data_IF_224808196724
#
_entry.id   IF_224808196724
#
_cell.length_a   1.000
_cell.length_b   1.000
_cell.length_c   1.000
_cell.angle_alpha   90.00
_cell.angle_beta   90.00
_cell.angle_gamma   90.00
#
_symmetry.space_group_name_H-M   'P 1'
#
loop_
_entity.id
_entity.type
_entity.pdbx_description
1 polymer ?
#
# COMPACT_ATOMS: atom_id res chain seq x y z
N UNK A 1 26.92 20.49 -0.36
CA UNK A 1 25.31 20.02 -0.18
C UNK A 1 24.47 19.86 -1.29
N UNK A 2 24.62 18.38 -1.51
CA UNK A 2 23.66 18.41 -2.61
C UNK A 2 21.86 18.94 -2.67
N UNK A 3 21.69 19.22 -3.94
CA UNK A 3 20.37 19.97 -3.96
C UNK A 3 18.97 18.65 -2.82
N UNK A 4 18.15 19.95 -1.71
CA UNK A 4 17.08 19.47 -1.86
C UNK A 4 16.30 19.22 -3.37
N UNK A 5 16.14 17.97 -3.47
CA UNK A 5 15.57 17.74 -4.81
C UNK A 5 13.48 17.52 -4.43
N UNK A 6 13.11 18.64 -4.92
CA UNK A 6 11.90 18.68 -4.72
C UNK A 6 11.08 17.25 -4.29
N UNK A 7 10.16 16.99 -3.26
CA UNK A 7 9.32 15.78 -3.31
C UNK A 7 8.97 15.53 -4.61
N UNK A 8 9.00 14.49 -5.01
CA UNK A 8 8.18 13.36 -5.77
C UNK A 8 6.95 13.10 -5.28
N UNK A 9 5.76 13.54 -6.23
CA UNK A 9 4.39 12.80 -5.63
C UNK A 9 3.97 11.83 -6.42
N UNK A 10 3.84 10.68 -5.69
CA UNK A 10 2.76 9.97 -6.60
C UNK A 10 1.27 10.23 -6.92
N UNK A 11 0.66 9.84 -8.20
CA UNK A 11 -0.54 10.42 -8.94
C UNK A 11 -1.48 9.26 -8.13
N UNK A 12 -1.35 9.11 -6.58
CA UNK A 12 -2.27 8.40 -5.99
C UNK A 12 -4.08 9.04 -6.52
N UNK A 13 -4.33 7.73 -6.06
CA UNK A 13 -6.33 8.13 -6.55
C UNK A 13 -6.99 9.32 -5.68
N UNK A 14 -6.49 8.63 -4.60
CA UNK A 14 -7.01 10.05 -3.48
C UNK A 14 -6.28 11.38 -3.34
N UNK A 15 -7.07 12.56 -2.89
CA UNK A 15 -6.19 13.54 -2.90
C UNK A 15 -5.56 13.98 -1.90
N UNK A 16 -5.92 13.45 -0.56
CA UNK A 16 -5.32 13.23 0.51
C UNK A 16 -5.64 11.86 1.78
N UNK A 17 -4.49 11.67 2.17
CA UNK A 17 -3.55 12.27 2.05
C UNK A 17 -2.49 12.00 0.86
N UNK A 18 -1.99 13.51 0.70
CA UNK A 18 -0.55 13.38 -0.51
C UNK A 18 0.56 12.23 -0.31
N UNK A 19 0.87 11.15 -0.82
CA UNK A 19 1.51 10.38 -0.96
C UNK A 19 2.98 10.56 -1.57
N UNK A 20 4.17 10.50 -1.22
CA UNK A 20 5.47 10.93 -1.45
C UNK A 20 6.06 9.54 -1.72
N UNK A 21 6.49 10.02 -2.97
CA UNK A 21 7.25 8.57 -3.07
C UNK A 21 8.80 8.60 -2.59
N UNK A 22 9.03 8.33 -1.64
CA UNK A 22 9.56 7.78 -0.99
C UNK A 22 11.12 7.27 -1.00
N UNK A 23 12.40 7.03 -0.33
CA UNK A 23 13.73 6.90 -0.92
C UNK A 23 13.80 5.45 -1.04
N UNK A 24 14.73 4.83 -2.19
CA UNK A 24 14.88 3.46 -2.56
C UNK A 24 13.56 3.39 -3.32
N UNK A 25 12.50 3.58 -4.21
CA UNK A 25 12.02 3.56 -5.14
C UNK A 25 12.72 3.48 -6.40
N UNK A 26 12.73 2.66 -7.27
CA UNK A 26 13.80 2.83 -8.12
C UNK A 26 13.43 3.84 -9.69
N UNK A 27 13.68 4.23 -10.23
CA UNK A 27 13.45 5.11 -10.99
C UNK A 27 12.40 5.39 -11.86
N UNK A 28 12.23 3.67 -12.45
CA UNK A 28 11.17 3.03 -13.23
C UNK A 28 9.94 3.23 -13.00
N UNK A 29 9.49 3.18 -11.91
CA UNK A 29 8.84 2.46 -10.80
C UNK A 29 7.69 4.40 -10.25
N UNK A 30 9.14 4.65 -9.97
CA UNK A 30 9.20 6.47 -9.68
C UNK A 30 8.13 6.74 -10.40
N UNK A 31 9.03 7.07 -12.07
CA UNK A 31 8.18 7.65 -12.89
C UNK A 31 6.93 7.14 -13.03
N UNK A 32 6.53 5.60 -12.97
CA UNK A 32 5.00 5.28 -13.43
C UNK A 32 4.04 5.77 -12.04
N UNK A 33 4.81 5.46 -11.22
CA UNK A 33 3.57 6.23 -10.28
C UNK A 33 3.24 7.80 -9.95
N UNK A 34 4.51 8.42 -10.96
CA UNK A 34 4.36 9.96 -11.02
C UNK A 34 3.11 10.06 -12.46
N UNK A 35 3.04 9.23 -12.97
CA UNK A 35 1.95 9.64 -14.39
C UNK A 35 0.62 9.91 -13.94
N UNK A 36 0.08 10.64 -14.68
CA UNK A 36 -1.49 10.41 -14.79
C UNK A 36 -1.96 9.20 -14.99
N UNK A 37 -2.78 8.46 -14.38
CA UNK A 37 -3.98 7.12 -14.91
C UNK A 37 -4.75 7.27 -15.84
N UNK A 38 -4.56 6.57 -16.75
CA UNK A 38 -5.54 6.64 -18.16
C UNK A 38 -6.90 5.72 -17.58
N UNK A 39 -8.02 6.16 -18.13
CA UNK A 39 -9.30 5.66 -18.01
C UNK A 39 -9.49 4.21 -19.29
N UNK A 40 -10.45 3.77 -18.83
CA UNK A 40 -10.53 2.26 -19.45
C UNK A 40 -10.92 2.31 -20.89
N UNK A 41 -11.17 3.68 -21.37
CA UNK A 41 -11.89 3.97 -22.42
C UNK A 41 -10.52 4.46 -23.32
N UNK A 42 -9.17 4.39 -23.04
CA UNK A 42 -7.60 4.39 -23.63
C UNK A 42 -6.55 3.83 -23.74
N UNK A 43 -7.65 2.56 -23.20
CA UNK A 43 -6.48 1.14 -22.95
C UNK A 43 -6.58 0.53 -24.51
N UNK A 44 -5.92 0.03 -24.88
CA UNK A 44 -6.00 -0.99 -25.93
C UNK A 44 -6.82 -2.71 -25.47
N UNK A 45 -7.10 -3.35 -26.41
CA UNK A 45 -8.05 -4.20 -26.26
C UNK A 45 -7.20 -5.42 -25.01
N UNK A 46 -5.80 -5.37 -25.22
CA UNK A 46 -4.73 -6.02 -24.35
C UNK A 46 -4.89 -5.25 -23.20
N UNK A 47 -4.57 -4.62 -23.13
CA UNK A 47 -4.44 -3.60 -21.64
C UNK A 47 -6.24 -3.95 -20.47
N UNK A 48 -6.94 -3.77 -21.52
CA UNK A 48 -8.80 -3.98 -21.12
C UNK A 48 -9.17 -5.41 -20.97
N UNK A 49 -8.03 -6.74 -21.38
CA UNK A 49 -8.34 -7.83 -20.90
C UNK A 49 -7.38 -8.67 -19.77
N UNK A 50 -6.14 -7.57 -19.44
CA UNK A 50 -4.96 -7.92 -18.50
C UNK A 50 -5.80 -7.02 -16.99
N UNK A 51 -6.23 -6.01 -17.56
CA UNK A 51 -6.83 -5.10 -16.76
C UNK A 51 -8.28 -5.36 -15.51
N UNK A 52 -9.05 -6.41 -16.56
CA UNK A 52 -9.86 -7.30 -16.30
C UNK A 52 -9.80 -8.73 -15.46
N UNK A 53 -8.64 -9.09 -15.90
CA UNK A 53 -8.05 -10.29 -14.49
C UNK A 53 -7.66 -9.32 -13.68
N UNK A 54 -7.03 -8.27 -13.16
CA UNK A 54 -6.43 -7.96 -12.36
C UNK A 54 -7.50 -7.15 -11.29
N UNK A 55 -9.25 -6.46 -12.38
CA UNK A 55 -10.25 -6.71 -11.07
C UNK A 55 -10.41 -7.57 -10.69
N UNK A 56 -10.97 -8.26 -11.50
CA UNK A 56 -11.59 -9.99 -10.45
C UNK A 56 -10.36 -10.43 -9.27
N UNK A 57 -8.93 -10.49 -9.51
CA UNK A 57 -8.26 -10.56 -8.48
C UNK A 57 -8.25 -9.66 -7.25
N UNK A 58 -8.41 -8.28 -7.89
CA UNK A 58 -8.67 -7.36 -6.32
C UNK A 58 -10.14 -8.00 -5.78
N UNK A 59 -11.16 -7.99 -6.64
CA UNK A 59 -12.17 -8.16 -5.92
C UNK A 59 -12.60 -8.82 -5.35
N UNK A 60 -11.62 -10.40 -5.76
CA UNK A 60 -11.59 -11.46 -4.73
C UNK A 60 -11.17 -11.65 -3.59
N UNK A 61 -9.79 -10.95 -3.36
CA UNK A 61 -9.11 -10.23 -2.42
C UNK A 61 -9.42 -9.90 -1.55
N UNK A 62 -10.41 -8.47 -2.01
CA UNK A 62 -11.18 -7.92 -0.60
C UNK A 62 -12.17 -8.34 -0.27
N UNK A 63 -13.33 -8.90 -0.84
CA UNK A 63 -14.31 -9.88 -0.47
C UNK A 63 -13.92 -11.18 0.25
N UNK A 64 -12.99 -11.29 -0.05
CA UNK A 64 -11.95 -12.11 1.09
C UNK A 64 -11.70 -11.53 2.29
N UNK A 65 -11.40 -10.21 2.83
CA UNK A 65 -10.93 -9.64 3.78
C UNK A 65 -12.43 -9.08 4.10
N UNK A 66 -12.96 -9.21 3.33
CA UNK A 66 -14.43 -8.31 3.94
C UNK A 66 -15.02 -9.54 4.86
N UNK A 67 -15.37 -10.47 4.23
CA UNK A 67 -15.55 -11.33 4.85
C UNK A 67 -15.43 -12.23 6.39
N UNK A 68 -13.44 -11.94 6.19
CA UNK A 68 -13.04 -12.75 7.10
C UNK A 68 -13.25 -11.28 8.41
N UNK A 69 -13.02 -10.00 8.19
CA UNK A 69 -13.65 -8.68 9.23
C UNK A 69 -14.93 -8.48 9.27
N UNK A 70 -15.66 -8.87 8.91
CA UNK A 70 -17.18 -8.96 9.09
C UNK A 70 -17.48 -7.39 8.56
N UNK A 71 -17.08 -7.17 7.46
CA UNK A 71 -16.38 -5.76 6.88
C UNK A 71 -17.99 -6.06 5.74
N UNK A 72 -18.38 -4.59 5.43
CA UNK A 72 -19.04 -4.35 4.31
C UNK A 72 -18.44 -4.61 3.10
N UNK A 73 -18.65 -5.14 1.88
CA UNK A 73 -17.64 -4.74 0.65
C UNK A 73 -18.80 -4.51 -0.74
N UNK A 74 -18.05 -3.24 -0.90
CA UNK A 74 -18.22 -2.22 -1.78
C UNK A 74 -17.93 -2.36 -3.20
N UNK A 75 -18.17 -2.32 -4.29
CA UNK A 75 -17.74 -2.03 -5.32
C UNK A 75 -18.05 -0.80 -6.03
N UNK A 76 -16.95 0.44 -5.84
CA UNK A 76 -17.42 1.77 -6.77
C UNK A 76 -16.99 1.67 -8.45
N UNK A 77 -17.91 2.03 -9.39
CA UNK A 77 -18.20 2.30 -10.84
C UNK A 77 -17.13 3.01 -11.21
N UNK A 78 -16.10 3.33 -11.59
CA UNK A 78 -15.28 4.20 -11.87
C UNK A 78 -14.72 4.61 -13.53
N UNK A 79 -14.97 5.26 -14.35
CA UNK A 79 -14.19 5.50 -15.57
C UNK A 79 -13.18 5.58 -15.51
N UNK A 80 -12.34 6.51 -14.95
CA UNK A 80 -10.82 6.62 -14.50
C UNK A 80 -9.92 5.01 -14.22
N UNK A 81 -10.38 4.61 -13.47
CA UNK A 81 -10.20 3.22 -12.87
C UNK A 81 -10.64 2.08 -13.46
N UNK A 82 -9.52 1.02 -13.45
CA UNK A 82 -10.22 -0.52 -14.45
C UNK A 82 -10.99 -1.09 -13.30
N UNK A 83 -10.85 -0.60 -11.68
CA UNK A 83 -11.32 -1.06 -10.70
C UNK A 83 -11.20 -0.57 -9.62
N UNK A 84 -12.32 -0.27 -8.11
CA UNK A 84 -12.30 0.41 -7.49
C UNK A 84 -13.29 -0.80 -6.11
N UNK A 85 -12.76 -0.83 -5.38
CA UNK A 85 -13.01 -2.26 -4.53
C UNK A 85 -12.87 -1.64 -3.00
N UNK A 86 -13.76 -1.43 -2.12
CA UNK A 86 -14.01 -1.15 -0.71
C UNK A 86 -14.35 -2.31 0.32
N UNK A 87 -13.58 -2.32 1.59
CA UNK A 87 -14.10 -3.19 2.67
C UNK A 87 -14.30 -2.28 3.59
N UNK A 88 -15.04 -2.42 4.49
CA UNK A 88 -15.77 -1.17 5.53
C UNK A 88 -16.55 -2.00 6.98
N UNK A 89 -16.14 -1.70 7.73
CA UNK A 89 -16.81 -1.66 9.16
C UNK A 89 -16.71 -0.10 10.42
N UNK A 90 -16.93 -0.87 11.29
CA UNK A 90 -16.67 0.54 12.46
C UNK A 90 -15.60 1.30 12.75
N UNK A 91 -14.52 -0.17 12.75
CA UNK A 91 -13.22 0.09 12.65
C UNK A 91 -12.23 0.52 11.76
N UNK A 92 -12.08 -0.33 10.83
CA UNK A 92 -11.58 -0.22 9.72
C UNK A 92 -12.37 0.26 8.21
N UNK A 93 -11.17 0.67 7.61
CA UNK A 93 -11.83 0.79 5.86
C UNK A 93 -10.36 0.49 4.81
N UNK A 94 -10.52 -0.32 4.11
CA UNK A 94 -10.00 -1.07 3.04
C UNK A 94 -10.34 -0.31 2.06
N UNK A 95 -9.29 0.43 1.20
CA UNK A 95 -10.20 0.56 -0.40
C UNK A 95 -8.53 -0.03 -1.36
N UNK A 96 -8.73 -0.72 -2.22
CA UNK A 96 -8.13 -0.93 -3.51
C UNK A 96 -8.31 -0.31 -5.01
N UNK A 97 -7.31 0.68 -5.73
CA UNK A 97 -7.27 0.69 -6.64
C UNK A 97 -6.69 0.45 -7.98
N UNK A 98 -7.35 0.13 -9.48
CA UNK A 98 -6.37 -0.46 -10.17
C UNK A 98 -6.52 0.78 -11.00
N UNK A 99 -4.89 1.18 -11.65
CA UNK A 99 -4.61 2.12 -11.92
C UNK A 99 -3.91 1.86 -13.40
N UNK A 100 -3.59 2.13 -14.45
CA UNK A 100 -2.74 2.15 -15.42
C UNK A 100 -2.28 3.50 -15.98
N UNK A 101 -1.10 3.58 -16.06
CA UNK A 101 -0.44 4.96 -15.86
C UNK A 101 -0.18 5.02 -17.58
N UNK A 102 -0.23 6.42 -17.62
CA UNK A 102 -0.35 6.31 -19.38
C UNK A 102 0.98 6.63 -19.92
N UNK A 103 0.98 5.34 -20.73
CA UNK A 103 2.56 5.79 -21.40
C UNK A 103 1.99 4.59 -22.98
N UNK A 104 2.10 4.52 -24.43
CA UNK A 104 1.71 3.80 -25.27
C UNK A 104 2.90 3.09 -25.12
N UNK A 105 1.87 1.65 -25.39
CA UNK A 105 2.76 -0.09 -25.33
C UNK A 105 2.96 -0.72 -23.83
N UNK A 106 2.54 0.07 -22.66
CA UNK A 106 3.05 -0.29 -21.28
C UNK A 106 1.49 -1.30 -21.34
N UNK A 107 1.87 -2.51 -21.08
CA UNK A 107 0.28 -3.70 -20.06
C UNK A 107 0.87 -3.14 -18.63
N UNK A 108 1.41 -2.90 -17.81
CA UNK A 108 1.44 -2.56 -16.17
C UNK A 108 0.32 -1.71 -15.91
N UNK A 109 -0.24 -2.52 -14.81
CA UNK A 109 -1.59 -2.07 -13.86
C UNK A 109 -1.14 -1.47 -12.68
N UNK A 110 -0.84 -1.16 -11.84
CA UNK A 110 -0.85 -0.68 -10.47
C UNK A 110 -2.19 -0.98 -9.78
N UNK A 111 -1.74 -2.06 -9.08
CA UNK A 111 -2.72 -1.68 -7.53
C UNK A 111 -2.29 -1.03 -6.02
N UNK A 112 -3.06 -0.06 -6.20
CA UNK A 112 -2.89 0.70 -4.44
C UNK A 112 -3.78 -0.08 -3.66
N UNK A 113 -3.21 0.06 -2.51
CA UNK A 113 -3.90 -0.56 -1.26
C UNK A 113 -4.19 0.63 -0.15
N UNK A 114 -5.24 1.28 0.06
CA UNK A 114 -4.68 1.92 1.69
C UNK A 114 -6.14 1.55 2.82
N UNK A 115 -5.02 1.33 3.64
CA UNK A 115 -5.54 0.84 4.81
C UNK A 115 -5.99 2.45 5.61
N UNK A 116 -7.03 1.93 6.53
CA UNK A 116 -7.36 3.18 7.13
C UNK A 116 -7.75 2.78 8.69
N UNK A 117 -7.55 2.75 9.63
CA UNK A 117 -8.15 3.00 10.98
C UNK A 117 -8.77 4.06 11.08
N UNK A 118 -10.38 3.55 11.52
CA UNK A 118 -11.36 4.40 11.71
C UNK A 118 -11.78 4.88 12.84
N UNK A 119 -11.54 3.57 13.82
CA UNK A 119 -11.00 3.65 15.52
C UNK A 119 -10.05 4.39 15.98
N UNK A 120 -10.06 4.40 17.29
CA UNK A 120 -8.49 4.66 17.81
C UNK A 120 -7.73 5.69 17.54
N UNK A 121 -6.28 5.32 16.84
CA UNK A 121 -5.08 6.44 16.71
C UNK A 121 -5.30 7.02 15.24
N UNK A 122 -6.68 6.09 14.25
CA UNK A 122 -6.77 6.74 13.31
C UNK A 122 -5.30 6.31 12.15
N UNK A 123 -4.98 5.81 11.79
CA UNK A 123 -3.75 5.07 11.23
C UNK A 123 -4.25 5.09 9.66
N UNK A 124 -3.15 5.62 9.22
CA UNK A 124 -3.03 5.54 7.13
C UNK A 124 -2.41 4.55 7.02
N UNK A 125 -2.50 3.81 6.22
CA UNK A 125 -1.26 2.83 5.57
C UNK A 125 -1.63 2.85 3.78
N UNK A 126 -0.18 3.04 2.87
CA UNK A 126 -0.94 2.73 1.84
C UNK A 126 0.44 1.91 1.45
N UNK A 127 0.15 1.13 0.33
CA UNK A 127 1.44 0.25 -0.35
C UNK A 127 0.53 0.36 -1.76
N UNK A 128 1.63 -0.11 -2.80
CA UNK A 128 1.36 -0.40 -3.78
C UNK A 128 1.97 -1.21 -4.63
N UNK A 129 1.34 -2.20 -5.79
CA UNK A 129 2.69 -2.90 -6.88
C UNK A 129 2.08 -2.84 -8.29
N UNK A 130 2.85 -2.34 -8.90
CA UNK A 130 3.00 -2.37 -10.71
C UNK A 130 3.47 -3.57 -10.87
N UNK A 131 2.56 -4.50 -11.63
CA UNK A 131 3.09 -5.72 -12.38
C UNK A 131 1.99 -5.85 -13.89
N UNK A 132 2.14 -6.30 -14.98
CA UNK A 132 1.30 -6.96 -16.01
C UNK A 132 0.03 -7.45 -15.57
N UNK A 133 0.11 -8.39 -14.74
CA UNK A 133 -1.36 -8.80 -14.26
C UNK A 133 -0.78 -9.21 -12.69
N UNK A 134 -2.20 -9.09 -11.94
CA UNK A 134 -1.85 -9.51 -10.55
C UNK A 134 -2.62 -11.14 -10.33
N UNK A 135 -2.34 -11.60 -8.97
CA UNK A 135 -3.09 -12.70 -8.77
C UNK A 135 -4.02 -12.12 -7.70
N UNK A 136 -4.89 -13.33 -7.10
CA UNK A 136 -5.50 -12.64 -5.50
C UNK A 136 -4.17 -12.63 -4.41
N UNK A 137 -3.14 -13.48 -4.64
CA UNK A 137 -2.37 -13.40 -3.09
C UNK A 137 -1.77 -12.27 -3.79
N UNK A 138 -1.04 -11.48 -4.68
CA UNK A 138 -0.60 -10.48 -5.22
C UNK A 138 -1.09 -9.19 -4.73
N UNK A 139 -2.64 -9.20 -4.88
CA UNK A 139 -3.31 -8.25 -4.06
C UNK A 139 -3.51 -7.93 -2.53
N UNK A 140 -3.38 -9.30 -2.45
CA UNK A 140 -3.78 -9.61 -0.74
C UNK A 140 -2.37 -9.68 0.17
N UNK A 141 -1.35 -9.62 -0.89
CA UNK A 141 0.33 -9.18 -0.36
C UNK A 141 0.10 -7.72 -0.05
N UNK A 142 0.08 -7.08 -1.23
CA UNK A 142 -0.46 -5.12 -1.27
C UNK A 142 -1.46 -4.92 -0.41
N UNK A 143 -2.32 -5.44 0.39
CA UNK A 143 -3.13 -5.03 1.13
C UNK A 143 -2.28 -5.22 2.90
N UNK A 144 -1.72 -6.49 3.09
CA UNK A 144 -1.15 -6.62 4.33
C UNK A 144 0.26 -5.61 4.32
N UNK A 145 0.67 -5.60 3.04
CA UNK A 145 1.92 -4.81 3.05
C UNK A 145 1.24 -3.24 3.92
N UNK A 146 0.32 -2.80 3.16
CA UNK A 146 -0.51 -1.43 2.88
C UNK A 146 -0.53 -1.45 5.02
N UNK A 147 -1.41 -2.45 5.56
CA UNK A 147 -1.50 -2.46 7.03
C UNK A 147 -0.23 -2.33 8.15
N UNK A 148 0.80 -3.01 7.81
CA UNK A 148 2.30 -3.10 8.16
C UNK A 148 2.63 -1.90 7.91
N UNK A 149 2.16 -0.67 6.48
CA UNK A 149 2.86 0.50 7.10
C UNK A 149 2.08 1.46 7.22
N UNK A 150 1.25 1.16 8.11
CA UNK A 150 0.24 1.75 9.12
C UNK A 150 0.97 3.21 10.04
N UNK A 151 0.78 4.22 9.66
CA UNK A 151 1.17 4.59 11.01
C UNK A 151 0.26 6.71 10.81
N UNK A 152 0.12 7.39 12.20
CA UNK A 152 -0.49 8.26 11.96
C UNK A 152 0.18 9.28 11.31
N UNK A 153 -0.81 10.26 10.36
CA UNK A 153 -0.05 10.86 9.16
C UNK A 153 -0.50 12.11 9.86
N UNK A 154 0.16 13.36 10.51
CA UNK A 154 -0.48 14.38 10.77
C UNK A 154 -1.43 15.31 9.65
N UNK A 155 -2.37 16.15 10.10
CA UNK A 155 -2.96 16.71 9.35
C UNK A 155 -2.14 17.65 8.76
N UNK A 156 -2.48 17.78 6.70
CA UNK A 156 -1.59 18.16 5.93
C UNK A 156 -0.10 17.86 5.80
N UNK A 157 0.09 16.55 6.11
CA UNK A 157 1.71 15.97 5.92
C UNK A 157 0.64 14.80 4.84
N UNK A 158 2.14 14.53 3.90
CA UNK A 158 2.22 13.44 3.30
C UNK A 158 2.55 12.31 3.60
N UNK A 159 2.14 10.98 3.57
CA UNK A 159 2.46 10.11 3.47
C UNK A 159 3.33 9.15 2.27
N UNK A 160 4.54 9.13 3.36
CA UNK A 160 5.81 8.79 2.66
C UNK A 160 5.61 6.57 2.22
N UNK A 161 5.89 6.54 1.18
CA UNK A 161 5.41 5.13 0.40
C UNK A 161 7.05 4.90 1.05
N UNK A 162 6.81 3.26 1.39
CA UNK A 162 8.10 2.37 1.54
C UNK A 162 8.78 1.95 0.66
N UNK A 163 9.69 2.60 -0.29
CA UNK A 163 10.30 1.31 -0.98
C UNK A 163 11.20 -0.26 -0.37
N UNK A 164 11.70 -0.64 -1.31
CA UNK A 164 12.40 -1.77 -1.16
C UNK A 164 14.28 -1.31 -0.56
N UNK A 165 14.46 -0.98 0.28
CA UNK A 165 15.95 -0.58 0.68
C UNK A 165 16.84 -1.99 -0.27
N UNK A 166 17.96 -1.92 -0.66
CA UNK A 166 18.30 -2.75 -0.40
C UNK A 166 19.01 -4.00 0.37
N UNK A 167 18.96 -5.33 0.70
CA UNK A 167 18.86 -6.04 1.71
C UNK A 167 20.36 -5.39 2.72
N UNK A 168 21.60 -5.08 2.34
CA UNK A 168 22.52 -4.39 3.23
C UNK A 168 21.60 -3.60 3.99
N UNK A 169 20.69 -2.71 3.68
CA UNK A 169 19.87 -1.65 4.35
C UNK A 169 18.96 -1.56 4.88
N UNK A 170 18.57 -3.47 5.34
CA UNK A 170 17.36 -3.15 6.24
C UNK A 170 18.27 -3.69 7.25
N UNK A 171 17.95 -2.88 8.34
CA UNK A 171 18.22 -3.33 9.63
C UNK A 171 17.26 -4.23 10.00
N UNK A 172 17.96 -5.28 10.49
CA UNK A 172 17.36 -6.36 11.03
C UNK A 172 16.65 -6.03 12.33
N UNK A 173 15.78 -5.25 12.45
CA UNK A 173 14.93 -4.99 13.62
C UNK A 173 14.55 -6.32 14.59
N UNK A 174 15.80 -6.62 15.65
CA UNK A 174 16.06 -7.33 16.68
C UNK A 174 14.32 -7.85 16.77
N UNK A 175 14.04 -8.64 17.07
CA UNK A 175 12.72 -9.40 17.97
C UNK A 175 12.74 -8.89 19.67
N UNK A 176 12.23 -7.83 20.09
CA UNK A 176 12.07 -7.74 21.68
C UNK A 176 12.44 -8.83 22.29
N UNK A 177 13.82 -9.40 23.09
CA UNK A 177 13.53 -9.91 23.74
C UNK A 177 12.90 -9.69 24.83
N UNK A 178 12.11 -11.17 25.70
CA UNK A 178 11.35 -10.69 26.88
C UNK A 178 12.16 -10.37 28.05
N UNK A 179 11.78 -9.36 28.64
CA UNK A 179 12.72 -8.91 29.51
C UNK A 179 12.70 -10.17 30.57
N UNK A 180 14.07 -10.11 30.90
CA UNK A 180 14.68 -11.12 32.14
C UNK A 180 14.39 -10.85 32.97
N UNK A 181 13.00 -10.73 34.04
CA UNK A 181 13.37 -10.38 35.22
C UNK A 181 14.27 -10.45 35.88
N UNK A 182 14.84 -9.24 36.83
CA UNK A 182 15.70 -9.33 37.50
C UNK A 182 15.76 -10.00 38.99
N UNK A 183 16.05 -10.92 39.51
CA UNK A 183 16.53 -11.64 40.52
C UNK A 183 17.63 -10.99 41.11
N UNK A 184 17.25 -10.47 42.72
CA UNK A 184 18.27 -9.45 43.30
C UNK A 184 19.45 -10.41 43.96
N UNK A 185 20.51 -9.77 44.03
CA UNK A 185 22.04 -10.44 44.75
C UNK A 185 21.41 -11.05 46.39
N UNK A 186 22.06 -12.01 47.00
CA UNK A 186 22.41 -12.38 47.78
C UNK A 186 23.37 -12.59 48.78
N UNK A 187 24.39 -12.11 49.64
CA UNK A 187 25.25 -11.96 49.91
C UNK A 187 26.07 -13.03 50.03
N UNK A 188 27.47 -13.59 50.09
CA UNK A 188 28.14 -14.33 51.10
C UNK A 188 28.81 -13.35 52.14
N UNK A 189 29.39 -14.06 53.45
CA UNK A 189 29.50 -15.04 53.62
C UNK A 189 29.21 -14.87 55.41
N UNK A 190 29.22 -16.31 56.43
CA UNK A 190 29.81 -16.48 57.52
C UNK A 190 29.58 -17.96 58.20
N UNK A 191 30.67 -18.56 58.22
CA UNK A 191 30.73 -19.14 59.51
C UNK A 191 32.27 -20.34 59.00
#
# INVERSE_FOLDING_TARGET
MPAESRPRYANFPEREPKVVIGPNINATTAKQLSRLSIGTYEMSVSQQERGQITAEAARSAVNAVAKAGAMQFEIEKSREFVGVFSAKNADLHWKVWITTPFEPGQSAHIVWARYSELSGEKKVGVAYRLNTAHTVDDVGNVMRAAQRNAVVVPEGEAFQLKGNPPPRFQKKTAAAEPAAEAAPAAEAPQA
#
